data_IF_521317912186
#
_entry.id   IF_521317912186
#
_cell.length_a   1.000
_cell.length_b   1.000
_cell.length_c   1.000
_cell.angle_alpha   90.00
_cell.angle_beta   90.00
_cell.angle_gamma   90.00
#
_symmetry.space_group_name_H-M   'P 1'
#
loop_
_entity.id
_entity.type
_entity.pdbx_description
1 polymer ?
#
# COMPACT_ATOMS: atom_id res chain seq x y z
N UNK A 1 -5.18 23.29 -49.34
CA UNK A 1 -4.46 22.72 -48.12
C UNK A 1 -3.70 22.70 -48.26
N UNK A 2 -2.51 23.72 -47.66
CA UNK A 2 -1.03 24.09 -47.76
C UNK A 2 -0.28 22.98 -47.15
N UNK A 3 1.23 22.92 -47.45
CA UNK A 3 2.06 21.70 -47.11
C UNK A 3 2.47 21.85 -45.31
N UNK A 4 2.39 23.15 -44.96
CA UNK A 4 2.56 23.50 -43.77
C UNK A 4 1.44 23.29 -42.77
N UNK A 5 0.15 23.80 -42.96
CA UNK A 5 -1.28 23.07 -42.44
C UNK A 5 -0.94 21.06 -42.30
N UNK A 6 -1.04 20.73 -43.38
CA UNK A 6 -0.56 19.42 -43.59
C UNK A 6 0.31 18.72 -42.32
N UNK A 7 1.46 19.44 -42.24
CA UNK A 7 2.62 19.54 -41.38
C UNK A 7 2.23 19.60 -39.53
N UNK A 8 1.75 20.73 -39.52
CA UNK A 8 0.85 20.59 -38.28
C UNK A 8 -0.27 20.23 -37.87
N UNK A 9 -1.13 19.79 -38.83
CA UNK A 9 -2.02 18.53 -38.26
C UNK A 9 -1.46 17.57 -38.17
N UNK A 10 -0.62 16.38 -38.79
CA UNK A 10 0.47 15.29 -38.67
C UNK A 10 1.13 15.48 -37.30
N UNK A 11 1.66 16.70 -36.94
CA UNK A 11 1.87 17.19 -35.62
C UNK A 11 1.35 16.91 -34.38
N UNK A 12 0.22 17.57 -34.62
CA UNK A 12 -0.62 17.54 -33.56
C UNK A 12 -1.28 16.24 -33.49
N UNK A 13 -1.49 15.41 -34.69
CA UNK A 13 -1.91 13.93 -34.92
C UNK A 13 -1.32 13.12 -33.81
N UNK A 14 0.39 13.48 -34.47
CA UNK A 14 1.38 12.63 -33.67
C UNK A 14 1.64 13.07 -32.00
N UNK A 15 1.31 14.60 -31.56
CA UNK A 15 1.41 14.90 -30.27
C UNK A 15 0.25 14.10 -29.52
N UNK A 16 -1.01 14.13 -29.90
CA UNK A 16 -1.93 13.45 -29.20
C UNK A 16 -2.44 12.22 -29.19
N UNK A 17 -1.53 11.03 -30.10
CA UNK A 17 -0.97 9.74 -30.04
C UNK A 17 -0.14 9.63 -29.20
N UNK A 18 0.31 10.07 -29.10
CA UNK A 18 2.07 9.87 -28.00
C UNK A 18 1.72 10.41 -26.68
N UNK A 19 0.47 11.23 -27.15
CA UNK A 19 -0.38 11.32 -25.18
C UNK A 19 -1.67 10.74 -24.89
N UNK A 20 -2.15 9.47 -25.95
CA UNK A 20 -2.81 8.92 -25.30
C UNK A 20 -2.04 7.80 -24.28
N UNK A 21 -1.91 8.03 -23.50
CA UNK A 21 -1.31 7.05 -21.96
C UNK A 21 -2.81 6.91 -21.51
N UNK A 22 -3.46 5.99 -21.63
CA UNK A 22 -4.90 5.52 -21.51
C UNK A 22 -4.81 5.93 -19.99
N UNK A 23 -3.67 5.94 -18.87
CA UNK A 23 -3.94 6.25 -17.36
C UNK A 23 -2.58 7.66 -17.49
N UNK A 24 -3.04 8.51 -17.05
CA UNK A 24 -2.04 9.40 -16.66
C UNK A 24 -2.48 10.37 -15.61
N UNK A 25 -1.98 10.04 -14.46
CA UNK A 25 -2.28 10.27 -12.85
C UNK A 25 -1.75 11.55 -12.63
N UNK A 26 -0.66 12.23 -13.85
CA UNK A 26 -0.09 13.62 -13.40
C UNK A 26 -1.35 14.51 -13.78
N UNK A 27 -1.30 14.24 -15.13
CA UNK A 27 -3.26 15.37 -15.21
C UNK A 27 -4.51 15.25 -14.82
N UNK A 28 -4.68 15.96 -13.53
CA UNK A 28 -5.79 16.33 -13.38
C UNK A 28 -7.36 15.94 -13.80
N UNK A 29 -7.43 16.37 -15.37
CA UNK A 29 -8.05 16.26 -16.04
C UNK A 29 -8.68 14.83 -16.75
N UNK A 30 -7.42 14.39 -17.07
CA UNK A 30 -7.08 12.29 -17.33
C UNK A 30 -7.92 11.42 -17.00
N UNK A 31 -8.59 11.79 -15.71
CA UNK A 31 -9.11 10.40 -14.86
C UNK A 31 -10.58 10.99 -13.68
N UNK A 32 -11.30 10.62 -14.35
CA UNK A 32 -12.86 10.60 -13.37
C UNK A 32 -12.32 10.14 -12.04
N UNK A 33 -12.68 10.45 -10.91
CA UNK A 33 -12.74 9.98 -9.73
C UNK A 33 -13.26 8.56 -9.64
N UNK A 34 -13.90 7.88 -10.27
CA UNK A 34 -14.46 6.60 -10.82
C UNK A 34 -13.30 5.82 -11.19
N UNK A 35 -12.58 6.15 -12.06
CA UNK A 35 -11.12 5.48 -12.30
C UNK A 35 -10.47 5.86 -11.25
N UNK A 36 -9.80 6.68 -10.48
CA UNK A 36 -9.42 6.06 -8.95
C UNK A 36 -9.71 5.33 -8.17
N UNK A 37 -10.99 5.10 -8.08
CA UNK A 37 -11.23 4.25 -6.99
C UNK A 37 -11.45 2.90 -7.70
N UNK A 38 -11.55 2.80 -8.67
CA UNK A 38 -11.57 1.59 -9.34
C UNK A 38 -10.28 0.91 -9.72
N UNK A 39 -9.19 1.49 -10.01
CA UNK A 39 -8.07 1.22 -10.16
C UNK A 39 -6.82 1.19 -8.84
N UNK A 40 -7.28 2.31 -7.77
CA UNK A 40 -6.04 2.52 -6.73
C UNK A 40 -6.75 1.89 -5.76
N UNK A 41 -8.56 1.90 -5.56
CA UNK A 41 -9.27 1.42 -3.88
C UNK A 41 -9.44 3.12 -3.48
N UNK A 42 -8.53 4.36 -3.73
CA UNK A 42 -9.09 5.54 -3.19
C UNK A 42 -9.19 6.87 -4.07
N UNK A 43 -9.97 7.05 -3.68
CA UNK A 43 -10.91 8.66 -4.12
C UNK A 43 -9.95 9.34 -4.87
N UNK A 44 -9.94 10.08 -5.69
CA UNK A 44 -9.24 11.29 -6.39
C UNK A 44 -8.51 12.20 -5.11
N UNK A 45 -9.05 12.58 -4.21
CA UNK A 45 -8.65 13.57 -2.82
C UNK A 45 -7.87 12.54 -2.45
N UNK A 46 -7.96 11.31 -1.64
CA UNK A 46 -7.06 10.88 -0.86
C UNK A 46 -5.87 10.44 -1.87
N UNK A 47 -5.75 9.78 -2.67
CA UNK A 47 -4.91 9.94 -3.75
C UNK A 47 -4.21 11.07 -3.59
N UNK A 48 -4.44 12.04 -3.96
CA UNK A 48 -3.87 13.39 -4.19
C UNK A 48 -2.66 13.70 -3.31
N UNK A 49 -3.55 13.55 -1.74
CA UNK A 49 -2.94 13.29 0.21
C UNK A 49 -1.65 12.85 -0.17
N UNK A 50 -2.27 11.35 -0.17
CA UNK A 50 -1.36 10.02 -0.35
C UNK A 50 0.20 10.70 -1.18
N UNK A 51 -0.33 10.83 -2.29
CA UNK A 51 0.88 11.50 -2.95
C UNK A 51 1.41 12.98 -2.66
N UNK A 52 1.13 13.34 -1.89
CA UNK A 52 1.56 14.58 -1.79
C UNK A 52 2.86 14.72 -0.58
N UNK A 53 2.49 13.33 0.52
CA UNK A 53 3.49 12.92 1.62
C UNK A 53 4.85 12.46 0.72
N UNK A 54 4.92 11.89 -0.81
CA UNK A 54 5.99 11.55 -1.31
C UNK A 54 6.80 12.59 -1.53
N UNK A 55 8.02 12.17 -0.72
CA UNK A 55 9.50 13.48 -0.92
C UNK A 55 10.78 12.58 -1.82
N UNK A 56 10.89 11.62 -1.30
CA UNK A 56 11.87 10.57 -1.77
C UNK A 56 12.08 9.97 -2.69
N UNK A 57 10.89 9.78 -3.32
CA UNK A 57 10.66 9.38 -5.01
C UNK A 57 11.61 10.25 -6.07
N UNK A 58 12.47 9.37 -6.90
CA UNK A 58 12.92 10.07 -7.67
C UNK A 58 12.12 10.13 -8.48
N UNK A 59 11.61 11.10 -9.67
CA UNK A 59 11.37 11.17 -11.07
C UNK A 59 11.86 10.88 -11.95
N UNK A 60 11.66 10.15 -13.15
CA UNK A 60 12.15 10.51 -14.27
C UNK A 60 10.86 11.20 -15.61
N UNK A 61 12.36 11.16 -16.90
CA UNK A 61 11.23 10.99 -17.96
C UNK A 61 10.18 10.29 -18.18
N UNK A 62 10.46 9.23 -18.02
CA UNK A 62 9.68 7.84 -17.77
C UNK A 62 8.11 7.61 -16.67
N UNK A 63 8.46 7.81 -15.67
CA UNK A 63 7.50 7.85 -14.60
C UNK A 63 7.75 8.47 -13.44
N UNK A 64 6.47 9.52 -13.39
CA UNK A 64 6.21 10.34 -12.26
C UNK A 64 6.06 9.51 -10.79
N UNK A 65 6.54 10.32 -9.90
CA UNK A 65 6.07 9.36 -8.71
C UNK A 65 4.30 9.34 -8.05
N UNK A 66 3.62 9.66 -8.67
CA UNK A 66 2.25 9.63 -9.28
C UNK A 66 2.15 8.06 -9.55
N UNK A 67 2.47 8.07 -11.03
CA UNK A 67 2.56 6.99 -11.93
C UNK A 67 3.15 5.30 -10.82
N UNK A 68 3.92 6.01 -10.33
CA UNK A 68 4.93 4.94 -9.27
C UNK A 68 3.23 4.51 -8.47
N UNK A 69 2.64 5.03 -7.56
CA UNK A 69 2.14 5.10 -6.67
C UNK A 69 0.91 4.34 -7.39
N UNK A 70 0.20 4.73 -8.29
CA UNK A 70 -0.85 4.49 -9.01
C UNK A 70 -0.81 2.95 -9.16
N UNK A 71 0.52 2.72 -10.19
CA UNK A 71 0.97 1.12 -10.45
C UNK A 71 1.02 0.45 -9.17
N UNK A 72 1.32 0.50 -8.45
CA UNK A 72 1.62 0.04 -6.44
C UNK A 72 0.06 -0.68 -6.23
N UNK A 73 -0.71 0.73 -5.85
CA UNK A 73 -1.95 0.58 -5.79
C UNK A 73 -3.18 -0.38 -6.63
N UNK A 74 -3.00 0.18 -7.51
CA UNK A 74 -3.60 -0.74 -9.05
C UNK A 74 -3.05 -2.63 -8.83
N UNK A 75 -1.92 -2.57 -8.82
CA UNK A 75 -1.46 -3.91 -7.99
C UNK A 75 -1.83 -4.59 -6.94
N UNK A 76 -2.09 -3.91 -5.76
CA UNK A 76 -2.80 -4.22 -4.71
C UNK A 76 -4.12 -4.82 -4.78
N UNK A 77 -4.56 -3.39 -5.65
CA UNK A 77 -6.22 -3.52 -5.38
C UNK A 77 -6.61 -5.28 -6.23
N UNK A 78 -5.94 -5.56 -7.37
CA UNK A 78 -6.26 -5.97 -8.69
C UNK A 78 -5.90 -7.31 -8.69
N UNK A 79 -4.37 -7.55 -8.08
CA UNK A 79 -3.78 -8.57 -8.44
C UNK A 79 -3.27 -8.82 -9.70
N UNK A 80 -3.41 -8.28 -11.04
CA UNK A 80 -3.14 -8.37 -11.95
C UNK A 80 -1.78 -8.66 -12.24
N UNK A 81 -0.64 -9.12 -12.96
CA UNK A 81 -0.02 -9.53 -13.69
C UNK A 81 0.98 -8.62 -14.44
N UNK A 82 2.33 -8.65 -13.89
CA UNK A 82 2.84 -7.30 -14.10
C UNK A 82 3.28 -7.08 -15.77
N UNK A 83 2.72 -7.98 -16.65
CA UNK A 83 2.85 -7.31 -17.72
C UNK A 83 1.67 -6.92 -18.50
N UNK A 84 0.46 -7.20 -17.48
CA UNK A 84 -1.05 -6.74 -18.04
C UNK A 84 -0.78 -5.05 -17.24
N UNK A 85 -0.02 -4.57 -16.22
CA UNK A 85 -0.26 -3.57 -15.78
C UNK A 85 0.63 -3.10 -16.79
N UNK A 86 1.72 -3.53 -17.97
CA UNK A 86 2.62 -3.22 -18.32
C UNK A 86 2.09 -2.36 -19.78
N UNK A 87 1.15 -3.46 -20.11
CA UNK A 87 0.34 -2.69 -21.17
C UNK A 87 -0.88 -1.50 -20.57
N UNK A 88 -1.29 -1.85 -19.33
CA UNK A 88 -2.65 -0.41 -19.09
C UNK A 88 -1.83 1.00 -18.43
N UNK A 89 -0.01 0.50 -18.22
CA UNK A 89 -0.28 1.71 -17.85
C UNK A 89 1.29 2.37 -19.28
N UNK A 90 1.48 1.86 -20.19
CA UNK A 90 2.14 1.66 -21.38
C UNK A 90 3.81 1.49 -20.92
N UNK A 91 3.96 0.74 -19.96
CA UNK A 91 5.16 0.29 -19.40
C UNK A 91 5.83 -0.93 -19.53
N UNK A 92 7.48 -1.57 -19.38
CA UNK A 92 7.79 -2.53 -19.92
C UNK A 92 7.41 -3.16 -18.14
N UNK A 93 7.50 -5.01 -18.55
CA UNK A 93 7.30 -5.63 -17.02
C UNK A 93 8.67 -4.81 -15.78
N UNK A 94 9.81 -4.56 -16.29
CA UNK A 94 11.25 -4.37 -15.84
C UNK A 94 10.59 -2.61 -15.21
N UNK A 95 9.80 -1.99 -16.46
CA UNK A 95 9.58 -0.30 -15.41
C UNK A 95 8.36 -0.42 -14.36
N UNK A 96 7.44 -1.53 -15.00
CA UNK A 96 6.62 -1.84 -13.41
C UNK A 96 6.97 -2.29 -12.42
N UNK A 97 8.00 -3.55 -12.52
CA UNK A 97 8.97 -3.37 -11.25
C UNK A 97 9.33 -2.69 -10.33
N UNK A 98 10.17 -1.50 -11.44
CA UNK A 98 10.71 -0.36 -10.73
C UNK A 98 10.10 0.49 -9.48
N UNK A 99 8.58 0.77 -10.53
CA UNK A 99 7.42 1.55 -10.05
C UNK A 99 7.09 0.56 -8.78
N UNK A 100 6.49 -0.52 -8.48
CA UNK A 100 6.44 -1.10 -7.14
C UNK A 100 7.38 -0.48 -6.36
N UNK A 101 8.68 -0.59 -6.41
CA UNK A 101 9.45 -1.18 -5.95
C UNK A 101 9.59 0.47 -5.22
N UNK A 102 9.61 1.61 -5.83
CA UNK A 102 10.44 2.78 -5.83
C UNK A 102 9.03 3.45 -4.88
N UNK A 103 7.46 2.89 -5.52
CA UNK A 103 6.03 3.37 -4.14
C UNK A 103 6.34 2.54 -3.10
N UNK A 104 6.51 1.14 -2.88
CA UNK A 104 6.92 0.83 -1.88
C UNK A 104 7.90 1.65 -0.62
N UNK A 105 9.49 1.95 -1.09
CA UNK A 105 10.34 2.24 -0.37
C UNK A 105 10.03 3.75 0.35
N UNK A 106 9.46 4.69 -0.83
CA UNK A 106 9.42 5.94 -0.59
C UNK A 106 7.64 5.84 0.39
N UNK A 107 6.62 4.42 -0.12
CA UNK A 107 5.67 5.12 1.40
C UNK A 107 6.26 4.51 2.97
N UNK A 108 6.69 3.58 2.71
CA UNK A 108 7.61 3.30 3.96
C UNK A 108 8.29 4.19 4.98
N UNK A 109 8.87 4.88 4.13
CA UNK A 109 10.54 6.19 4.24
C UNK A 109 8.69 7.61 4.86
N UNK A 110 8.28 8.04 3.94
CA UNK A 110 7.69 9.44 3.88
C UNK A 110 6.04 9.35 4.46
N UNK A 111 5.25 8.01 4.31
CA UNK A 111 3.94 8.01 4.80
C UNK A 111 3.73 6.70 5.75
N UNK A 112 4.20 6.19 6.38
CA UNK A 112 3.75 4.87 7.42
C UNK A 112 4.46 5.84 8.27
N UNK A 113 5.18 6.22 8.71
CA UNK A 113 6.04 6.90 9.99
C UNK A 113 5.33 7.70 10.67
N UNK A 114 3.97 8.33 9.77
CA UNK A 114 3.25 9.58 10.04
C UNK A 114 1.64 8.89 10.87
N UNK A 115 1.49 7.58 10.35
CA UNK A 115 -0.22 6.79 10.85
C UNK A 115 0.50 5.91 11.44
N UNK A 116 1.34 4.84 11.23
CA UNK A 116 1.84 3.69 12.18
C UNK A 116 2.80 3.26 12.17
N UNK A 117 2.97 2.45 14.13
CA UNK A 117 4.49 2.70 14.35
C UNK A 117 3.79 3.51 16.10
N UNK A 118 4.81 2.83 16.99
CA UNK A 118 4.43 3.77 18.14
C UNK A 118 5.09 5.15 18.56
N UNK A 119 5.86 5.60 17.48
CA UNK A 119 6.07 6.76 17.08
C UNK A 119 5.19 8.16 16.58
N UNK A 120 4.18 7.50 16.42
CA UNK A 120 3.12 8.76 15.51
C UNK A 120 2.02 9.21 16.56
N UNK A 121 2.10 8.74 17.54
CA UNK A 121 0.90 9.29 18.46
C UNK A 121 1.83 9.04 19.83
N UNK A 122 1.28 10.01 20.79
CA UNK A 122 1.84 10.05 22.09
C UNK A 122 1.46 8.94 22.70
N UNK A 123 1.79 8.90 24.08
CA UNK A 123 0.92 7.91 24.44
C UNK A 123 -0.39 8.37 25.72
N UNK A 124 -0.14 9.49 25.76
CA UNK A 124 -1.28 10.31 26.15
C UNK A 124 -2.71 10.57 25.31
N UNK A 125 -2.08 10.20 24.14
CA UNK A 125 -3.36 10.75 23.11
C UNK A 125 -3.60 9.32 22.46
N UNK A 126 -3.11 8.47 22.73
CA UNK A 126 -3.85 7.21 22.69
C UNK A 126 -4.67 6.40 23.56
N UNK A 127 -3.80 6.91 25.08
CA UNK A 127 -5.25 6.66 25.89
C UNK A 127 -6.26 7.31 26.13
N UNK A 128 -6.07 8.89 25.75
CA UNK A 128 -7.24 9.09 25.64
C UNK A 128 -8.16 8.78 24.51
N UNK A 129 -7.86 8.68 23.41
CA UNK A 129 -8.72 8.97 22.50
C UNK A 129 -8.76 7.36 21.86
N UNK A 130 -7.87 6.17 22.25
CA UNK A 130 -7.92 4.76 21.62
C UNK A 130 -8.27 3.67 23.03
N UNK A 131 -7.77 4.65 24.13
CA UNK A 131 -8.81 3.58 25.28
C UNK A 131 -10.23 3.73 25.49
N UNK A 132 -10.97 2.47 25.39
CA UNK A 132 -12.24 3.07 25.86
C UNK A 132 -12.87 2.71 27.14
N UNK A 133 -13.82 3.61 27.69
CA UNK A 133 -13.89 3.52 29.09
C UNK A 133 -14.09 1.89 29.23
N UNK A 134 -14.97 1.27 28.95
CA UNK A 134 -15.44 -0.63 29.16
C UNK A 134 -14.04 -1.22 29.59
N UNK A 135 -12.95 -0.64 28.55
CA UNK A 135 -11.35 -1.69 28.53
C UNK A 135 -10.69 -1.22 29.88
N UNK A 136 -10.57 0.56 30.26
CA UNK A 136 -10.34 0.79 31.21
C UNK A 136 -10.95 0.39 32.83
N UNK A 137 -12.51 0.46 32.86
CA UNK A 137 -12.79 -0.47 34.18
C UNK A 137 -12.79 -1.56 34.26
N UNK A 138 -12.44 -2.51 33.28
CA UNK A 138 -12.13 -3.93 33.27
C UNK A 138 -10.73 -4.30 33.70
N UNK A 139 -9.79 -3.70 32.87
CA UNK A 139 -8.43 -3.88 32.68
C UNK A 139 -7.50 -2.64 33.55
N UNK A 140 -8.03 -1.31 33.91
CA UNK A 140 -7.03 -0.28 34.40
C UNK A 140 -6.70 -0.60 35.78
N UNK A 141 -7.47 -1.02 36.44
CA UNK A 141 -7.91 -1.24 37.81
C UNK A 141 -7.36 0.12 38.60
N UNK A 142 -8.42 1.53 37.84
CA UNK A 142 -8.67 2.24 38.26
C UNK A 142 -7.54 3.73 37.84
N UNK A 143 -6.78 3.25 37.03
CA UNK A 143 -5.73 4.19 36.49
C UNK A 143 -5.95 4.62 34.98
N UNK A 144 -5.85 6.02 35.63
CA UNK A 144 -6.04 6.70 34.05
C UNK A 144 -5.44 7.03 32.98
N UNK A 145 -4.10 6.10 33.32
CA UNK A 145 -2.62 6.46 32.80
C UNK A 145 -2.69 5.12 32.00
N UNK A 146 -3.52 4.65 31.96
CA UNK A 146 -3.29 2.76 31.46
C UNK A 146 -3.74 2.49 30.18
N UNK A 147 -2.45 2.50 28.99
CA UNK A 147 -2.81 2.43 27.63
C UNK A 147 -3.30 0.49 27.51
N UNK A 148 -4.12 0.14 26.53
CA UNK A 148 -5.02 -0.79 26.53
C UNK A 148 -4.83 -1.39 25.20
N UNK A 149 -4.14 -2.29 25.03
CA UNK A 149 -4.01 -2.76 23.42
C UNK A 149 -4.45 -4.10 23.09
N UNK A 150 -5.27 -4.49 22.01
CA UNK A 150 -5.55 -5.91 21.24
C UNK A 150 -4.29 -6.17 20.38
N UNK A 151 -3.71 -7.32 20.63
CA UNK A 151 -3.35 -8.11 19.68
C UNK A 151 -3.69 -9.02 18.67
N UNK A 152 -3.99 -9.21 17.66
CA UNK A 152 -4.60 -10.18 16.98
C UNK A 152 -3.81 -10.53 15.55
N UNK A 153 -3.66 -12.02 15.38
CA UNK A 153 -2.67 -12.34 14.86
C UNK A 153 -3.33 -12.86 13.31
N UNK A 154 -3.49 -12.52 12.80
CA UNK A 154 -4.52 -12.60 11.12
C UNK A 154 -3.81 -13.13 9.93
N UNK A 155 -4.16 -14.18 9.29
CA UNK A 155 -3.59 -15.01 8.11
C UNK A 155 -3.95 -14.55 6.79
N UNK A 156 -2.94 -14.39 6.16
CA UNK A 156 -2.79 -13.50 4.75
C UNK A 156 -2.62 -14.82 4.02
N UNK A 157 -3.77 -15.21 3.07
CA UNK A 157 -3.41 -16.52 1.85
C UNK A 157 -2.26 -16.19 1.04
N UNK A 158 -1.47 -16.98 0.32
CA UNK A 158 -0.72 -16.50 -0.41
C UNK A 158 -0.88 -17.47 -1.89
N UNK A 159 -0.99 -17.19 -3.10
CA UNK A 159 -0.84 -18.71 -4.24
C UNK A 159 0.70 -18.98 -4.13
N UNK A 160 0.50 -20.18 -5.11
CA UNK A 160 1.90 -20.65 -4.92
C UNK A 160 3.26 -20.09 -5.64
N UNK A 161 4.16 -19.99 -4.86
CA UNK A 161 5.11 -19.11 -5.06
C UNK A 161 5.90 -20.32 -6.05
N UNK A 162 6.46 -19.56 -7.00
CA UNK A 162 7.68 -20.22 -8.05
C UNK A 162 9.09 -20.17 -7.05
N UNK A 163 9.19 -19.51 -6.29
CA UNK A 163 10.46 -19.43 -5.27
C UNK A 163 10.00 -20.99 -3.97
N UNK A 164 10.98 -21.74 -4.23
CA UNK A 164 10.66 -23.20 -3.51
C UNK A 164 10.91 -22.96 -1.91
N UNK A 165 11.77 -21.93 -1.65
CA UNK A 165 12.17 -22.06 -0.50
C UNK A 165 11.00 -20.82 0.36
N UNK A 166 10.47 -20.04 0.13
CA UNK A 166 9.71 -19.41 0.27
C UNK A 166 8.61 -20.13 0.11
N UNK A 167 8.12 -20.96 -0.80
CA UNK A 167 7.22 -21.60 -0.90
C UNK A 167 6.96 -22.60 0.74
N UNK A 168 7.81 -22.90 1.06
CA UNK A 168 8.06 -23.89 2.00
C UNK A 168 7.97 -23.70 3.47
N UNK A 169 8.57 -21.99 2.93
CA UNK A 169 8.32 -21.23 5.10
C UNK A 169 7.53 -21.11 4.77
N UNK A 170 6.45 -20.76 3.85
CA UNK A 170 5.13 -19.73 4.37
C UNK A 170 4.11 -21.15 4.23
N UNK A 171 4.53 -22.31 4.01
CA UNK A 171 3.43 -23.54 3.79
C UNK A 171 3.07 -23.86 5.50
N UNK A 172 1.90 -23.73 5.97
CA UNK A 172 1.47 -23.76 7.39
C UNK A 172 0.79 -25.51 7.40
N UNK A 173 1.00 -26.23 8.51
CA UNK A 173 0.63 -27.35 8.53
C UNK A 173 -0.91 -27.55 9.12
N UNK A 174 -0.60 -26.23 9.64
CA UNK A 174 -2.12 -26.89 10.20
C UNK A 174 -3.09 -26.04 9.84
N UNK A 175 -2.83 -25.09 8.44
CA UNK A 175 -4.44 -24.67 7.55
C UNK A 175 -3.86 -25.32 5.83
N UNK A 176 -2.98 -26.54 5.89
CA UNK A 176 -2.27 -27.25 4.69
C UNK A 176 -2.46 -26.49 3.72
N UNK A 177 -1.79 -24.78 3.64
CA UNK A 177 -1.84 -23.81 2.73
C UNK A 177 -0.53 -23.09 2.95
N UNK A 178 -0.41 -22.59 1.74
CA UNK A 178 0.95 -20.87 1.96
C UNK A 178 0.29 -20.14 2.38
N UNK A 179 0.79 -19.45 3.49
CA UNK A 179 0.43 -18.41 4.20
C UNK A 179 1.40 -17.41 5.26
N UNK A 180 1.11 -16.07 4.83
CA UNK A 180 2.36 -15.34 6.12
C UNK A 180 1.25 -14.70 7.34
N UNK A 181 1.69 -14.23 8.04
CA UNK A 181 1.04 -13.75 9.35
C UNK A 181 1.41 -12.74 9.67
N UNK A 182 0.58 -11.80 10.04
CA UNK A 182 0.68 -10.07 10.29
C UNK A 182 0.22 -9.77 11.83
N UNK A 183 0.79 -9.35 12.65
CA UNK A 183 0.42 -8.94 14.03
C UNK A 183 0.12 -7.95 14.14
N UNK A 184 -1.38 -7.24 13.84
CA UNK A 184 -1.68 -6.15 14.23
C UNK A 184 -2.27 -5.71 15.67
N UNK A 185 -1.75 -4.71 15.74
CA UNK A 185 -1.57 -3.63 17.24
C UNK A 185 -2.44 -2.98 17.51
N UNK A 186 -3.60 -3.15 17.88
CA UNK A 186 -4.66 -2.16 17.59
C UNK A 186 -5.52 -1.31 19.38
N UNK A 187 -5.81 -0.49 19.22
CA UNK A 187 -6.69 0.39 20.27
C UNK A 187 -7.71 -0.64 20.72
N UNK A 188 -8.65 -0.49 21.77
CA UNK A 188 -9.82 -0.90 21.74
C UNK A 188 -10.96 -0.69 21.17
N UNK A 189 -10.92 0.58 20.65
CA UNK A 189 -12.10 1.17 19.53
C UNK A 189 -11.45 0.57 18.37
N UNK A 190 -10.59 -0.11 17.47
CA UNK A 190 -9.92 -0.61 16.37
C UNK A 190 -8.88 -0.48 15.99
N UNK A 191 -8.91 1.20 16.43
CA UNK A 191 -7.13 2.24 15.88
C UNK A 191 -6.23 1.25 15.92
N UNK A 192 -5.70 1.68 14.24
CA UNK A 192 -4.56 0.33 14.32
C UNK A 192 -3.26 1.20 14.58
N UNK A 193 -2.67 0.75 15.36
CA UNK A 193 -1.29 1.35 16.48
C UNK A 193 -0.21 0.89 15.70
N UNK A 194 0.21 -0.11 15.39
CA UNK A 194 1.50 -0.52 14.73
C UNK A 194 1.11 -2.21 14.14
N UNK A 195 1.64 -3.04 13.39
CA UNK A 195 1.92 -3.98 12.60
C UNK A 195 3.22 -4.52 12.82
N UNK A 196 3.22 -5.74 13.19
CA UNK A 196 4.02 -6.53 13.11
C UNK A 196 4.53 -7.52 12.04
N UNK A 197 5.62 -8.05 11.37
CA UNK A 197 5.69 -8.80 10.61
C UNK A 197 6.18 -8.04 9.10
N UNK A 198 5.23 -9.27 8.20
CA UNK A 198 5.16 -10.56 7.94
C UNK A 198 5.75 -11.52 8.77
N UNK A 199 5.37 -12.29 9.13
CA UNK A 199 6.13 -13.88 9.92
C UNK A 199 5.15 -15.10 9.03
N UNK A 200 6.36 -15.95 8.89
CA UNK A 200 5.99 -17.52 8.29
C UNK A 200 4.98 -17.89 9.39
N UNK A 201 4.11 -18.83 8.20
CA UNK A 201 3.25 -19.72 9.20
C UNK A 201 3.46 -20.92 9.63
N UNK A 202 5.36 -20.52 10.26
CA UNK A 202 5.33 -21.98 11.43
C UNK A 202 5.50 -21.97 12.87
N UNK A 203 5.52 -22.95 13.50
CA UNK A 203 5.17 -22.84 14.72
C UNK A 203 5.60 -22.17 15.43
N UNK A 204 6.80 -22.18 15.23
CA UNK A 204 8.13 -20.96 16.11
C UNK A 204 7.47 -19.77 16.22
N UNK A 205 6.56 -19.59 15.13
CA UNK A 205 5.43 -17.85 15.39
C UNK A 205 4.60 -17.94 15.19
N UNK A 206 3.89 -18.44 16.10
CA UNK A 206 2.84 -18.70 16.70
C UNK A 206 2.40 -17.57 17.67
N UNK A 207 1.19 -17.49 18.25
CA UNK A 207 1.25 -15.66 18.83
C UNK A 207 1.57 -15.84 20.07
N UNK A 208 2.12 -16.38 21.03
CA UNK A 208 2.68 -16.87 22.13
C UNK A 208 4.11 -16.00 21.90
N UNK A 209 4.67 -16.75 20.99
CA UNK A 209 5.94 -16.51 20.69
C UNK A 209 6.53 -15.38 20.41
N UNK A 210 5.41 -14.56 19.13
CA UNK A 210 5.69 -13.10 18.57
C UNK A 210 5.11 -12.56 20.15
N UNK A 211 4.84 -12.18 21.08
CA UNK A 211 4.11 -11.59 21.83
C UNK A 211 5.32 -11.83 22.82
N UNK A 212 6.32 -12.48 22.49
CA UNK A 212 6.88 -12.25 24.12
C UNK A 212 8.88 -11.60 24.12
N UNK A 213 7.87 -10.96 23.61
CA UNK A 213 9.52 -9.69 23.17
C UNK A 213 9.89 -9.26 24.84
#
# INVERSE_FOLDING_TARGET
>A
MNRSDITSLLENVRKTLATSHILNFDNPLSLSDGDYYNLTGLSKQQFNELSSYIVSARQTNVRSVRTCIAVLLTKLRTGLPNHILGTIFSLTKSQVQRCIHSARVSLMQDFVPHFIGFQHISHEDFVQNHTTPIAKTLFANDSEDTAIIVMDGTYIYLQKSADYEFQRLSYSLHKNRPLVKQMVIVGTDGYILSVLGPYFAKRKNNDAAITKT
#
